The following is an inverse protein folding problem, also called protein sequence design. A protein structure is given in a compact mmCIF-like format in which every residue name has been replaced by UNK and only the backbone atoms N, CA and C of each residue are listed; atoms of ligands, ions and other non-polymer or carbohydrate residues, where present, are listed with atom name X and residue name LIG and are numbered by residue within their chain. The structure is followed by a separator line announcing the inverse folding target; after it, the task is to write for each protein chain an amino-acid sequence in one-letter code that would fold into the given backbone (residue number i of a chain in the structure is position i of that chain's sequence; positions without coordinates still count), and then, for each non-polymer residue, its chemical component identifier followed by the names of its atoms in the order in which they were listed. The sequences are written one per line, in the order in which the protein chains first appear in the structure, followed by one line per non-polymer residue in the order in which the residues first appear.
data_IF_404019399405
#
_entry.id   IF_404019399405
#
_cell.length_a   1.000
_cell.length_b   1.000
_cell.length_c   1.000
_cell.angle_alpha   90.00
_cell.angle_beta   90.00
_cell.angle_gamma   90.00
#
_symmetry.space_group_name_H-M   'P 1'
#
loop_
_entity.id
_entity.type
_entity.pdbx_description
1 polymer ?
#
# COMPACT_ATOMS: atom_id res chain seq x y z
N UNK A 1 -13.25 -6.61 -4.90
CA UNK A 1 -11.52 -5.18 -4.60
C UNK A 1 -10.52 -5.55 -5.47
N UNK A 2 -9.95 -5.38 -6.64
CA UNK A 2 -8.84 -6.15 -6.90
C UNK A 2 -7.96 -5.71 -6.07
N UNK A 3 -6.49 -6.85 -5.56
CA UNK A 3 -5.63 -6.55 -5.15
C UNK A 3 -4.60 -5.94 -5.37
N UNK A 4 -3.76 -5.09 -4.51
CA UNK A 4 -2.44 -4.31 -4.41
C UNK A 4 -1.64 -5.50 -4.85
N UNK A 5 -0.81 -5.10 -6.48
CA UNK A 5 -0.03 -5.16 -6.70
C UNK A 5 1.20 -5.15 -6.21
N UNK A 6 2.55 -6.45 -6.52
CA UNK A 6 3.46 -6.24 -5.80
C UNK A 6 4.20 -4.21 -5.96
N UNK A 7 4.48 -4.23 -7.14
CA UNK A 7 4.80 -3.19 -7.79
C UNK A 7 4.10 -1.88 -7.38
N UNK A 8 2.50 -1.91 -6.40
CA UNK A 8 2.02 -0.68 -6.39
C UNK A 8 2.88 -0.83 -4.93
N UNK A 9 2.74 -2.17 -4.00
CA UNK A 9 3.20 -2.11 -2.83
C UNK A 9 4.38 -1.47 -2.70
N UNK A 10 5.47 -1.60 -3.59
CA UNK A 10 6.91 -0.63 -2.89
C UNK A 10 6.61 0.42 -3.57
N UNK A 11 5.68 1.05 -4.38
CA UNK A 11 5.28 2.68 -4.31
C UNK A 11 4.91 2.76 -2.90
N UNK A 12 3.78 2.04 -2.54
CA UNK A 12 3.30 2.70 -1.32
C UNK A 12 4.16 2.84 -0.51
N UNK A 13 5.11 1.70 -0.04
CA UNK A 13 6.36 1.87 0.74
C UNK A 13 7.64 3.22 0.57
N UNK A 14 7.90 3.25 -0.67
CA UNK A 14 8.03 4.80 -1.22
C UNK A 14 7.52 6.06 -0.34
N UNK A 15 6.04 5.91 -0.97
CA UNK A 15 5.30 6.90 -0.81
C UNK A 15 4.72 7.31 0.94
N UNK A 16 5.25 6.07 1.75
CA UNK A 16 5.15 6.19 3.41
C UNK A 16 6.34 6.90 3.95
N UNK A 17 7.57 6.45 2.98
CA UNK A 17 8.96 7.54 3.50
C UNK A 17 8.96 8.64 3.07
N UNK A 18 8.17 9.16 1.91
CA UNK A 18 8.26 10.81 1.67
C UNK A 18 6.75 11.42 2.42
N UNK A 19 6.14 10.77 3.08
CA UNK A 19 5.42 11.28 4.28
C UNK A 19 3.78 11.71 3.39
N UNK A 20 3.58 11.03 1.97
CA UNK A 20 2.38 11.15 1.63
C UNK A 20 0.99 10.39 2.49
N UNK A 21 -0.03 11.07 2.25
CA UNK A 21 -1.61 11.03 2.99
C UNK A 21 -2.07 9.96 1.86
N UNK A 22 -2.90 9.23 2.76
CA UNK A 22 -3.69 7.88 1.84
C UNK A 22 -4.39 8.11 0.56
N UNK A 23 -4.97 9.54 0.45
CA UNK A 23 -5.51 10.60 -0.44
C UNK A 23 -4.61 10.22 -1.47
N UNK A 24 -3.76 10.73 -1.16
CA UNK A 24 -2.27 11.42 -2.54
C UNK A 24 -1.90 9.86 -3.19
N UNK A 25 -1.49 8.81 -2.11
CA UNK A 25 -1.13 7.42 -2.79
C UNK A 25 -2.66 7.16 -3.73
N UNK A 26 -3.80 7.41 -3.17
CA UNK A 26 -5.06 6.66 -3.77
C UNK A 26 -5.09 7.22 -5.19
N UNK A 27 -4.85 8.40 -5.61
CA UNK A 27 -5.16 9.17 -6.70
C UNK A 27 -3.31 9.08 -7.09
N UNK A 28 -1.84 8.63 -7.01
CA UNK A 28 -1.27 8.68 -7.79
C UNK A 28 -1.29 6.87 -8.08
N UNK A 29 -2.20 5.59 -7.17
CA UNK A 29 -2.08 4.69 -7.65
C UNK A 29 -3.42 4.00 -9.04
N UNK A 30 -4.10 4.75 -8.69
CA UNK A 30 -5.20 5.21 -9.10
C UNK A 30 -6.46 3.90 -8.60
N UNK A 31 -6.47 4.01 -7.24
CA UNK A 31 -6.98 3.63 -5.76
C UNK A 31 -7.72 4.04 -5.13
N UNK A 32 -8.24 3.46 -4.26
CA UNK A 32 -9.41 4.04 -3.83
C UNK A 32 -8.79 4.68 -1.85
N UNK A 33 -8.43 5.37 -1.45
CA UNK A 33 -7.87 5.76 -0.18
C UNK A 33 -8.33 4.50 0.87
N UNK A 34 -9.43 3.61 0.77
CA UNK A 34 -9.66 2.91 1.64
C UNK A 34 -8.85 1.38 1.50
N UNK A 35 -8.43 1.37 0.08
CA UNK A 35 -7.73 0.26 -0.55
C UNK A 35 -6.41 0.64 0.02
N UNK A 36 -5.79 1.55 0.34
CA UNK A 36 -4.50 2.03 0.72
C UNK A 36 -4.72 1.91 2.15
N UNK A 37 -5.38 2.11 3.03
CA UNK A 37 -5.46 2.49 4.40
C UNK A 37 -5.47 0.65 4.79
N UNK A 38 -6.73 -0.12 4.14
CA UNK A 38 -6.72 -1.86 4.17
C UNK A 38 -5.01 -1.92 4.14
N UNK A 39 -4.49 -1.88 2.74
CA UNK A 39 -3.08 -2.48 2.56
C UNK A 39 -1.90 -2.01 3.76
N UNK A 40 -1.92 -0.41 4.30
CA UNK A 40 -1.60 -0.31 5.02
C UNK A 40 -1.58 -0.86 6.61
N UNK A 41 -2.63 -1.08 6.67
CA UNK A 41 -3.05 -2.07 8.33
C UNK A 41 -2.79 -3.21 8.38
N UNK A 42 -2.12 -4.23 6.74
CA UNK A 42 -1.74 -5.20 7.15
C UNK A 42 -0.22 -5.32 8.05
N UNK A 43 0.35 -4.30 7.84
CA UNK A 43 1.75 -4.71 8.32
C UNK A 43 2.36 -3.17 8.78
N UNK A 44 3.28 -2.97 10.31
CA UNK A 44 3.37 -1.86 10.60
C UNK A 44 5.16 -2.02 11.39
N UNK A 45 5.95 -0.87 10.85
CA UNK A 45 6.14 -0.11 9.61
C UNK A 45 5.58 -0.99 8.42
N UNK A 46 5.23 -0.22 7.48
CA UNK A 46 4.52 -0.37 6.05
C UNK A 46 6.20 -0.99 5.40
N UNK A 47 5.85 -2.04 4.85
CA UNK A 47 7.35 -2.88 4.15
C UNK A 47 6.71 -3.55 2.97
N UNK A 48 7.17 -3.41 1.68
CA UNK A 48 6.61 -4.11 0.62
C UNK A 48 6.40 -5.76 0.74
N UNK A 49 7.38 -6.09 1.07
CA UNK A 49 8.05 -7.72 0.96
C UNK A 49 6.98 -8.05 2.26
N UNK A 50 7.14 -7.88 3.34
CA UNK A 50 5.85 -8.28 4.49
C UNK A 50 4.40 -8.05 3.89
N UNK A 51 4.24 -7.22 3.44
CA UNK A 51 2.65 -7.00 2.86
C UNK A 51 2.52 -7.87 1.66
N UNK A 52 3.41 -8.57 1.15
CA UNK A 52 3.48 -9.81 -0.05
C UNK A 52 3.12 -10.97 0.43
N UNK A 53 4.00 -10.93 1.68
CA UNK A 53 4.12 -12.09 2.04
C UNK A 53 2.67 -12.73 2.68
N UNK A 54 2.25 -11.97 3.66
CA UNK A 54 0.89 -11.91 3.81
C UNK A 54 -0.12 -11.95 2.75
N UNK A 55 0.23 -11.12 2.08
CA UNK A 55 -1.28 -11.63 0.56
C UNK A 55 -1.21 -12.95 0.20
N UNK A 56 -0.22 -13.75 0.36
CA UNK A 56 -0.23 -15.25 -0.23
C UNK A 56 -0.31 -16.42 0.84
N UNK A 57 -1.22 -15.71 2.14
CA UNK A 57 -1.62 -16.98 3.09
C UNK A 57 -2.96 -16.91 3.41
#
# INVERSE_FOLDING_TARGET
MSSITYSERIKIETFCELGLSNSQMGVRLNRSPSTISYELSRCQPYQAELAQTDAEY
#
